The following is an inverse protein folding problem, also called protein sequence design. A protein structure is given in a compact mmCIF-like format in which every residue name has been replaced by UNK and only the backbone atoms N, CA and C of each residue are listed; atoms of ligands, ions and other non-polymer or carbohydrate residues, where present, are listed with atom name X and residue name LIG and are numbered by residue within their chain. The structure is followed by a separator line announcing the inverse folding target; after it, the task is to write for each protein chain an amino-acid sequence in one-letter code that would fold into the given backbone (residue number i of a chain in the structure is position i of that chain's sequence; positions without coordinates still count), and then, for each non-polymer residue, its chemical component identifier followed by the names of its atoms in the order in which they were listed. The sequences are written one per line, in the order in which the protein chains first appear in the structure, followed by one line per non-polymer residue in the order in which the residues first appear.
data_IF_231139441469
#
_entry.id   IF_231139441469
#
_cell.length_a   1.000
_cell.length_b   1.000
_cell.length_c   1.000
_cell.angle_alpha   90.00
_cell.angle_beta   90.00
_cell.angle_gamma   90.00
#
_symmetry.space_group_name_H-M   'P 1'
#
loop_
_entity.id
_entity.type
_entity.pdbx_description
1 polymer ?
#
# COMPACT_ATOMS: atom_id res chain seq x y z
N UNK A 1 -3.88 -7.18 4.65
CA UNK A 1 -3.84 -6.21 5.45
C UNK A 1 -3.61 -5.36 6.49
N UNK A 2 -3.76 -6.56 7.44
CA UNK A 2 -3.10 -5.69 8.52
C UNK A 2 -1.78 -5.09 8.96
N UNK A 3 -0.89 -5.64 8.37
CA UNK A 3 0.56 -5.08 8.32
C UNK A 3 0.99 -3.48 7.60
N UNK A 4 0.04 -3.00 6.76
CA UNK A 4 -0.21 -1.73 5.81
C UNK A 4 -0.91 -0.86 6.64
N UNK A 5 -2.38 -1.20 7.66
CA UNK A 5 -2.74 -0.70 8.67
C UNK A 5 -1.64 0.02 9.89
N UNK A 6 -0.74 -1.64 10.32
CA UNK A 6 0.12 -1.40 11.43
C UNK A 6 1.14 0.11 10.87
N UNK A 7 2.13 -0.61 9.82
CA UNK A 7 2.38 0.65 9.37
C UNK A 7 2.34 1.83 9.58
N UNK A 8 0.77 2.45 9.04
CA UNK A 8 0.10 3.57 8.73
C UNK A 8 0.28 4.06 10.74
N UNK A 9 -0.32 3.35 11.40
CA UNK A 9 -0.26 3.77 12.97
C UNK A 9 0.94 3.65 13.36
N UNK A 10 2.15 3.08 13.03
CA UNK A 10 3.69 3.14 13.76
C UNK A 10 4.12 4.33 13.00
N UNK A 11 3.78 4.88 11.71
CA UNK A 11 4.36 5.51 10.80
C UNK A 11 4.29 7.35 11.46
N UNK A 12 2.81 7.39 12.48
CA UNK A 12 2.15 8.21 13.21
C UNK A 12 2.85 8.49 14.41
N UNK A 13 3.35 7.24 15.15
CA UNK A 13 3.84 7.51 16.67
C UNK A 13 4.66 8.62 17.13
N UNK A 14 5.09 9.29 16.15
CA UNK A 14 6.01 10.49 16.31
C UNK A 14 5.63 11.68 15.57
N UNK A 15 4.17 11.98 15.15
CA UNK A 15 3.63 13.00 14.41
C UNK A 15 2.93 13.82 15.70
N UNK A 16 2.46 15.43 15.63
CA UNK A 16 1.37 15.67 16.37
C UNK A 16 -0.01 14.82 16.15
N UNK A 17 -0.55 14.61 17.36
CA UNK A 17 -0.87 15.27 18.86
C UNK A 17 0.12 15.23 19.86
N UNK A 18 1.16 14.14 19.58
CA UNK A 18 1.97 13.44 20.37
C UNK A 18 2.90 14.35 21.22
N UNK A 19 3.28 14.77 22.27
CA UNK A 19 4.19 15.18 23.16
C UNK A 19 5.38 15.62 22.94
N UNK A 20 6.24 16.62 22.59
CA UNK A 20 7.71 16.23 21.90
C UNK A 20 8.49 15.96 22.96
N UNK A 21 8.39 16.09 24.36
CA UNK A 21 9.28 14.72 25.01
C UNK A 21 9.33 13.19 24.83
N UNK A 22 7.93 12.73 24.20
CA UNK A 22 7.39 11.48 23.78
C UNK A 22 7.59 10.73 22.56
N UNK A 23 7.43 12.23 21.55
CA UNK A 23 7.99 11.91 19.97
C UNK A 23 9.20 11.23 19.88
N UNK A 24 10.22 11.70 20.54
CA UNK A 24 11.55 10.46 19.79
C UNK A 24 11.66 9.63 20.60
N UNK A 25 11.25 8.89 21.46
CA UNK A 25 11.04 7.54 22.31
C UNK A 25 10.20 6.61 21.09
N UNK A 26 8.80 7.56 21.00
CA UNK A 26 7.72 6.65 20.13
C UNK A 26 8.08 6.77 18.61
N UNK A 27 9.03 7.87 18.21
CA UNK A 27 9.90 7.49 16.54
C UNK A 27 10.85 6.26 16.83
N UNK A 28 11.34 6.28 17.60
CA UNK A 28 12.17 4.88 17.73
C UNK A 28 11.65 3.98 17.92
N UNK A 29 11.09 3.71 18.48
CA UNK A 29 10.16 2.30 18.52
C UNK A 29 9.36 2.08 17.28
N UNK A 30 8.54 3.06 16.98
CA UNK A 30 7.91 2.99 15.19
C UNK A 30 8.93 2.44 14.47
N UNK A 31 10.21 2.57 14.28
CA UNK A 31 11.37 2.59 13.51
C UNK A 31 11.98 1.09 13.84
N UNK A 32 11.78 0.68 15.07
CA UNK A 32 11.97 -0.93 15.27
C UNK A 32 11.39 -1.79 14.96
N UNK A 33 10.21 -1.35 15.09
CA UNK A 33 8.63 -2.30 14.74
C UNK A 33 8.19 -2.21 13.34
N UNK A 34 9.17 -1.28 12.79
CA UNK A 34 9.01 -1.28 10.78
C UNK A 34 10.45 -2.48 10.43
N UNK A 35 11.48 -1.80 10.81
CA UNK A 35 12.59 -2.43 10.72
C UNK A 35 12.70 -3.98 10.88
N UNK A 36 12.01 -4.44 12.03
CA UNK A 36 12.17 -5.76 12.54
C UNK A 36 11.11 -6.92 12.16
N UNK A 37 9.94 -5.78 11.66
CA UNK A 37 8.70 -7.24 11.67
C UNK A 37 8.29 -6.30 10.35
N UNK A 38 7.44 -5.65 10.31
CA UNK A 38 6.42 -4.90 9.33
C UNK A 38 7.54 -4.94 7.58
N UNK A 39 8.69 -4.35 7.59
CA UNK A 39 9.76 -4.38 6.37
C UNK A 39 9.99 -5.80 5.90
N UNK A 40 10.21 -6.88 6.46
CA UNK A 40 10.45 -8.31 5.91
C UNK A 40 9.19 -8.76 5.36
N UNK A 41 8.06 -8.56 6.54
CA UNK A 41 6.86 -8.89 5.83
C UNK A 41 6.57 -8.03 4.64
N UNK A 42 6.19 -6.78 3.94
CA UNK A 42 5.58 -6.18 3.41
C UNK A 42 6.75 -6.62 2.04
N UNK A 43 8.26 -6.87 2.15
CA UNK A 43 8.56 -7.56 1.26
C UNK A 43 8.40 -8.84 0.70
N UNK A 44 7.87 -9.24 1.57
CA UNK A 44 7.48 -11.14 1.37
C UNK A 44 6.40 -11.18 0.55
N UNK A 45 5.68 -10.27 0.83
CA UNK A 45 4.10 -9.99 0.24
C UNK A 45 4.53 -9.07 -1.11
N UNK A 46 5.06 -8.15 -1.37
CA UNK A 46 5.43 -7.28 -2.44
C UNK A 46 5.56 -8.61 -3.56
N UNK A 47 6.82 -8.98 -2.95
CA UNK A 47 7.27 -10.49 -3.98
C UNK A 47 6.52 -10.66 -4.20
N UNK A 48 5.71 -11.75 -3.85
CA UNK A 48 5.14 -12.41 -4.30
C UNK A 48 3.68 -11.58 -5.31
N UNK A 49 3.58 -10.92 -4.89
CA UNK A 49 2.49 -9.80 -5.42
C UNK A 49 3.00 -9.61 -6.96
N UNK A 50 4.22 -8.89 -6.74
CA UNK A 50 5.32 -8.19 -7.99
C UNK A 50 5.39 -10.12 -9.32
N UNK A 51 5.50 -11.16 -8.83
CA UNK A 51 6.17 -11.99 -9.44
C UNK A 51 4.73 -12.63 -9.59
N UNK A 52 3.32 -12.23 -9.06
CA UNK A 52 2.09 -13.36 -10.01
C UNK A 52 1.95 -12.29 -10.93
N UNK A 53 1.94 -10.84 -10.85
CA UNK A 53 1.57 -9.68 -11.74
C UNK A 53 2.60 -9.68 -13.06
N UNK A 54 3.56 -10.09 -12.81
CA UNK A 54 4.37 -10.56 -14.27
C UNK A 54 4.13 -11.57 -15.08
N UNK A 55 3.32 -12.70 -14.38
CA UNK A 55 2.77 -14.11 -15.05
C UNK A 55 1.51 -13.51 -15.56
N UNK A 56 0.75 -12.35 -15.02
CA UNK A 56 -0.94 -12.39 -14.97
C UNK A 56 -1.00 -11.41 -15.06
N UNK A 57 -2.49 -10.82 -16.42
CA UNK A 57 -2.76 -9.83 -16.02
C UNK A 57 -3.53 -8.90 -15.66
N UNK A 58 -4.33 -10.23 -14.62
CA UNK A 58 -5.07 -9.65 -13.36
C UNK A 58 -4.65 -10.64 -12.42
N UNK A 59 -5.46 -10.31 -10.61
CA UNK A 59 -5.33 -11.10 -9.85
C UNK A 59 -5.63 -12.62 -9.72
N UNK A 60 -7.02 -12.81 -10.86
CA UNK A 60 -7.50 -14.48 -10.95
C UNK A 60 -7.73 -14.42 -12.30
N UNK A 61 -6.49 -14.30 -13.20
CA UNK A 61 -5.75 -14.72 -14.67
C UNK A 61 -6.36 -13.65 -15.38
N UNK A 62 -6.65 -13.76 -16.49
CA UNK A 62 -6.44 -12.92 -17.65
C UNK A 62 -7.65 -11.72 -17.86
N UNK A 63 -8.76 -11.93 -17.13
CA UNK A 63 -9.92 -11.20 -16.81
C UNK A 63 -10.11 -10.46 -15.25
N UNK A 64 -10.84 -8.96 -15.54
CA UNK A 64 -11.00 -8.34 -14.06
C UNK A 64 -11.87 -9.39 -13.56
N UNK A 65 -11.71 -9.31 -12.06
CA UNK A 65 -12.37 -10.07 -11.26
C UNK A 65 -12.47 -9.46 -9.59
N UNK A 66 -13.65 -9.70 -8.72
CA UNK A 66 -13.89 -8.76 -8.06
C UNK A 66 -12.65 -9.29 -6.69
N UNK A 67 -11.34 -9.89 -7.26
CA UNK A 67 -9.76 -10.21 -6.04
C UNK A 67 -9.37 -9.14 -6.80
N UNK A 68 -9.53 -8.00 -7.95
CA UNK A 68 -8.54 -7.10 -8.63
C UNK A 68 -9.45 -5.52 -7.38
N UNK A 69 -10.41 -6.03 -7.41
CA UNK A 69 -11.40 -4.92 -6.53
C UNK A 69 -11.19 -4.79 -5.24
N UNK A 70 -11.14 -6.12 -4.51
CA UNK A 70 -10.46 -6.12 -3.53
C UNK A 70 -9.12 -5.93 -3.08
N UNK A 71 -7.94 -5.96 -4.09
CA UNK A 71 -6.71 -5.73 -4.29
C UNK A 71 -6.05 -4.20 -4.10
N UNK A 72 -7.46 -3.62 -4.78
CA UNK A 72 -6.72 -2.36 -5.27
C UNK A 72 -6.25 -1.17 -3.83
N UNK A 73 -7.12 -1.74 -2.97
CA UNK A 73 -7.23 -0.22 -1.73
C UNK A 73 -5.62 -0.63 -0.95
N UNK A 74 -5.05 -2.48 -0.88
CA UNK A 74 -4.00 -2.59 -0.49
C UNK A 74 -2.24 -2.40 -1.19
N UNK A 75 -2.78 -3.00 -2.63
CA UNK A 75 -1.92 -2.43 -3.61
C UNK A 75 -1.42 -1.04 -3.81
N UNK A 76 -2.35 0.21 -3.71
CA UNK A 76 -2.34 1.20 -3.68
C UNK A 76 -1.58 2.20 -2.50
N UNK A 77 -2.14 1.59 -1.56
CA UNK A 77 -1.26 1.49 0.09
C UNK A 77 0.20 1.00 -0.15
N UNK A 78 0.81 0.33 -0.43
CA UNK A 78 1.80 -0.39 -0.39
C UNK A 78 2.57 0.47 -1.46
N UNK A 79 2.53 1.36 -2.90
CA UNK A 79 2.80 1.76 -3.13
C UNK A 79 2.92 3.72 -2.87
N UNK A 80 1.76 3.69 -2.30
CA UNK A 80 1.95 5.26 -1.34
C UNK A 80 2.80 5.26 -0.20
N UNK A 81 3.26 3.94 -0.11
CA UNK A 81 3.65 4.13 1.76
C UNK A 81 5.09 3.49 1.47
N UNK A 82 5.48 3.06 0.26
CA UNK A 82 7.06 2.74 -0.54
C UNK A 82 7.77 1.68 0.53
N UNK A 83 9.25 1.39 0.67
CA UNK A 83 9.44 0.37 1.76
C UNK A 83 9.66 -0.72 1.07
N UNK A 84 9.15 -0.95 -0.48
CA UNK A 84 9.44 -2.28 -1.19
C UNK A 84 10.32 -1.15 -2.33
N UNK A 85 11.12 -1.61 -3.00
CA UNK A 85 11.65 -0.71 -4.27
C UNK A 85 11.57 -2.00 -5.68
N UNK A 86 11.27 -1.83 -6.81
CA UNK A 86 11.37 -2.32 -8.05
C UNK A 86 10.23 -3.19 -7.96
N UNK A 87 9.01 -2.62 -8.22
CA UNK A 87 7.90 -3.42 -8.31
C UNK A 87 7.12 -3.00 -9.62
N UNK A 88 7.72 -3.22 -11.22
CA UNK A 88 6.72 -2.55 -12.19
C UNK A 88 5.96 -2.98 -12.48
N UNK A 89 5.86 -4.16 -12.44
CA UNK A 89 4.44 -5.09 -12.69
C UNK A 89 3.09 -4.90 -12.33
N UNK A 90 3.71 -4.43 -10.42
CA UNK A 90 2.38 -3.61 -9.54
C UNK A 90 1.87 -2.57 -9.84
N UNK A 91 3.09 -1.22 -10.21
CA UNK A 91 2.87 -0.33 -11.14
C UNK A 91 1.94 -0.21 -11.98
N UNK A 92 2.71 -1.38 -13.40
CA UNK A 92 1.77 -1.23 -14.42
C UNK A 92 0.15 -1.58 -14.54
N UNK A 93 0.16 -3.00 -13.30
CA UNK A 93 -1.53 -2.97 -12.52
C UNK A 93 -2.06 -2.24 -12.04
N UNK A 94 -1.31 -0.97 -11.31
CA UNK A 94 -2.24 0.15 -10.30
C UNK A 94 -2.35 0.62 -12.19
N UNK A 95 -2.01 1.24 -12.86
CA UNK A 95 -2.29 2.27 -14.18
C UNK A 95 -2.98 1.59 -14.79
N UNK A 96 -3.11 0.36 -15.22
CA UNK A 96 -4.38 -0.75 -15.72
C UNK A 96 -5.32 -0.57 -14.70
N UNK A 97 -5.39 -0.46 -13.79
CA UNK A 97 -6.85 0.05 -12.96
C UNK A 97 -6.92 1.61 -13.10
N UNK A 98 -6.43 2.60 -12.95
CA UNK A 98 -7.12 3.92 -13.25
C UNK A 98 -7.22 4.22 -14.46
N UNK A 99 -6.43 3.40 -15.49
CA UNK A 99 -6.99 3.92 -16.82
C UNK A 99 -8.23 3.46 -17.26
N UNK A 100 -9.34 2.70 -16.54
CA UNK A 100 -10.62 2.07 -16.37
C UNK A 100 -11.55 3.15 -16.71
N UNK A 101 -12.44 3.05 -17.39
CA UNK A 101 -13.59 3.87 -17.57
C UNK A 101 -14.34 4.05 -16.24
N UNK A 102 -14.77 2.38 -16.00
CA UNK A 102 -15.29 2.08 -14.89
C UNK A 102 -14.88 2.81 -12.90
N UNK A 103 -13.25 3.01 -13.15
CA UNK A 103 -12.83 3.67 -11.94
C UNK A 103 -12.57 4.86 -12.17
N UNK A 104 -12.95 5.85 -13.29
CA UNK A 104 -12.72 7.21 -13.45
C UNK A 104 -14.35 7.68 -13.00
N UNK A 105 -15.37 6.62 -13.19
CA UNK A 105 -16.64 7.08 -12.93
C UNK A 105 -16.95 6.85 -11.36
N UNK A 106 -16.20 5.98 -10.91
CA UNK A 106 -16.08 6.33 -9.17
C UNK A 106 -15.39 7.04 -8.81
N UNK A 107 -14.20 7.65 -9.19
CA UNK A 107 -13.93 8.96 -8.72
C UNK A 107 -15.02 10.55 -8.79
N UNK A 108 -15.62 10.53 -9.71
CA UNK A 108 -16.77 11.33 -10.39
C UNK A 108 -17.83 11.01 -9.49
N UNK A 109 -18.04 9.96 -8.89
CA UNK A 109 -19.21 10.11 -8.18
C UNK A 109 -18.98 9.45 -6.33
N UNK A 110 -17.65 8.64 -6.49
CA UNK A 110 -17.00 8.99 -4.56
C UNK A 110 -16.09 10.04 -4.26
N UNK A 111 -15.62 11.01 -5.45
CA UNK A 111 -14.84 12.12 -5.18
C UNK A 111 -13.30 11.36 -5.30
N UNK A 112 -12.24 12.36 -5.20
CA UNK A 112 -10.84 11.83 -5.43
C UNK A 112 -10.43 10.73 -4.56
N UNK A 113 -9.74 10.26 -4.83
CA UNK A 113 -8.71 9.00 -3.73
C UNK A 113 -7.88 9.37 -3.06
N UNK A 114 -7.67 9.57 -1.83
CA UNK A 114 -6.73 10.57 -1.43
C UNK A 114 -5.86 9.45 -0.25
N UNK A 115 -4.84 8.49 -0.41
CA UNK A 115 -4.14 7.82 0.19
C UNK A 115 -3.61 8.07 1.59
N UNK A 116 -4.03 7.67 2.70
CA UNK A 116 -3.43 8.08 3.92
C UNK A 116 -2.13 7.46 4.14
N UNK A 117 -1.46 8.38 4.87
CA UNK A 117 0.10 8.04 4.77
C UNK A 117 1.03 8.24 3.73
N UNK A 118 0.95 8.77 2.34
CA UNK A 118 1.55 9.05 1.27
C UNK A 118 2.44 9.29 2.05
N UNK A 119 4.01 9.14 1.20
CA UNK A 119 4.88 9.95 1.89
C UNK A 119 5.36 10.96 1.30
#
# INVERSE_FOLDING_TARGET
MPLLLMKLVFSSLGKPPVPFGIRTLGKALGQGVQKAYLNPQLETHARFIESHLAENSWFAGETLSMADIQMSFPIFALLARGGVEDLPHTHAWKKKVENRPAWQRTLEQGGPLTIPGEA
#
